data_IF_657761288483
#
_entry.id   IF_657761288483
#
_cell.length_a   1.000
_cell.length_b   1.000
_cell.length_c   1.000
_cell.angle_alpha   90.00
_cell.angle_beta   90.00
_cell.angle_gamma   90.00
#
_symmetry.space_group_name_H-M   'P 1'
#
loop_
_entity.id
_entity.type
_entity.pdbx_description
1 polymer ?
#
# COMPACT_ATOMS: atom_id res chain seq x y z
N UNK A 1 -24.08 -41.37 3.29
CA UNK A 1 -23.65 -41.09 1.62
C UNK A 1 -24.77 -39.84 1.40
N UNK A 2 -24.12 -38.84 1.45
CA UNK A 2 -24.99 -37.75 0.67
C UNK A 2 -24.14 -36.46 0.29
N UNK A 3 -24.47 -36.07 -1.07
CA UNK A 3 -24.08 -35.85 -1.98
C UNK A 3 -24.74 -34.22 -1.51
N UNK A 4 -23.77 -33.30 -1.51
CA UNK A 4 -24.13 -31.90 -1.22
C UNK A 4 -23.13 -31.27 -2.64
N UNK A 5 -23.85 -31.10 -3.84
CA UNK A 5 -24.10 -30.31 -5.05
C UNK A 5 -23.87 -28.53 -4.31
N UNK A 6 -23.05 -28.14 -4.03
CA UNK A 6 -22.28 -26.29 -3.87
C UNK A 6 -22.54 -26.19 -5.21
N UNK A 7 -23.72 -25.50 -5.31
CA UNK A 7 -23.23 -24.40 -6.91
C UNK A 7 -22.12 -23.31 -6.25
N UNK A 8 -21.68 -23.96 -7.55
CA UNK A 8 -20.50 -22.67 -8.17
C UNK A 8 -21.08 -21.34 -7.98
N UNK A 9 -21.16 -20.11 -7.35
CA UNK A 9 -21.86 -18.79 -7.39
C UNK A 9 -21.08 -18.12 -8.54
N UNK A 10 -21.18 -17.04 -8.95
CA UNK A 10 -21.30 -16.34 -9.56
C UNK A 10 -20.15 -15.50 -9.07
N UNK A 11 -19.52 -15.43 -8.20
CA UNK A 11 -18.63 -14.56 -6.63
C UNK A 11 -17.02 -15.28 -6.97
N UNK A 12 -17.32 -16.47 -7.60
CA UNK A 12 -16.01 -17.45 -7.53
C UNK A 12 -15.20 -17.42 -8.89
N UNK A 13 -15.94 -16.71 -9.59
CA UNK A 13 -15.30 -16.25 -11.41
C UNK A 13 -14.54 -14.86 -11.18
N UNK A 14 -15.46 -13.92 -10.32
CA UNK A 14 -14.83 -12.37 -10.58
C UNK A 14 -14.09 -12.32 -10.10
N UNK A 15 -13.00 -13.20 -8.67
CA UNK A 15 -11.61 -12.26 -8.19
C UNK A 15 -10.62 -13.04 -9.27
N UNK A 16 -10.75 -14.11 -9.56
CA UNK A 16 -9.75 -13.99 -10.58
C UNK A 16 -9.62 -13.50 -12.31
N UNK A 17 -11.01 -12.78 -12.38
CA UNK A 17 -11.48 -11.58 -13.14
C UNK A 17 -10.65 -10.36 -13.26
N UNK A 18 -10.73 -10.19 -11.77
CA UNK A 18 -10.27 -9.30 -11.39
C UNK A 18 -8.98 -8.71 -11.81
N UNK A 19 -8.47 -10.09 -10.73
CA UNK A 19 -6.75 -10.40 -10.59
C UNK A 19 -6.17 -9.92 -12.44
N UNK A 20 -7.25 -10.84 -13.23
CA UNK A 20 -6.85 -10.70 -14.81
C UNK A 20 -6.88 -9.41 -15.31
N UNK A 21 -8.34 -8.56 -15.25
CA UNK A 21 -8.60 -7.12 -15.52
C UNK A 21 -7.25 -6.11 -14.72
N UNK A 22 -7.16 -6.62 -13.94
CA UNK A 22 -5.60 -5.60 -13.27
C UNK A 22 -4.04 -5.96 -13.91
N UNK A 23 -3.86 -7.28 -14.31
CA UNK A 23 -2.56 -7.75 -14.70
C UNK A 23 -2.63 -8.07 -16.34
N UNK A 24 -3.69 -7.96 -16.89
CA UNK A 24 -3.61 -7.91 -18.14
C UNK A 24 -4.30 -6.87 -18.97
N UNK A 25 -4.14 -5.67 -18.50
CA UNK A 25 -4.80 -4.45 -19.36
C UNK A 25 -3.63 -3.21 -18.99
N UNK A 26 -3.13 -2.58 -20.32
CA UNK A 26 -2.95 -1.62 -20.47
C UNK A 26 -3.00 -0.22 -19.66
N UNK A 27 -1.73 -0.35 -18.66
CA UNK A 27 -2.14 0.49 -17.44
C UNK A 27 -3.21 1.85 -17.11
N UNK A 28 -3.32 2.30 -18.31
CA UNK A 28 -3.88 3.34 -18.40
C UNK A 28 -5.95 3.45 -18.78
N UNK A 29 -5.92 2.70 -18.82
CA UNK A 29 -7.79 2.78 -19.38
C UNK A 29 -8.87 1.75 -18.55
N UNK A 30 -8.41 0.87 -17.86
CA UNK A 30 -9.66 0.04 -17.24
C UNK A 30 -9.38 0.72 -15.69
N UNK A 31 -8.21 0.34 -15.30
CA UNK A 31 -8.15 1.27 -13.73
C UNK A 31 -8.76 2.34 -13.96
N UNK A 32 -8.97 3.74 -14.72
CA UNK A 32 -9.50 4.68 -15.02
C UNK A 32 -11.14 4.19 -15.02
N UNK A 33 -11.86 2.90 -16.07
CA UNK A 33 -13.10 2.57 -16.20
C UNK A 33 -13.68 2.30 -14.64
N UNK A 34 -13.23 1.40 -13.86
CA UNK A 34 -13.40 0.67 -12.61
C UNK A 34 -13.84 2.08 -11.29
N UNK A 35 -12.20 2.73 -11.34
CA UNK A 35 -12.78 4.00 -10.95
C UNK A 35 -14.04 5.17 -10.98
N UNK A 36 -14.37 4.76 -11.94
CA UNK A 36 -15.36 6.18 -12.51
C UNK A 36 -17.15 5.44 -12.31
N UNK A 37 -16.85 3.50 -12.19
CA UNK A 37 -18.17 3.35 -12.52
C UNK A 37 -19.02 3.91 -11.33
N UNK A 38 -20.32 4.07 -11.34
CA UNK A 38 -21.63 5.23 -10.75
C UNK A 38 -21.60 3.68 -9.27
N UNK A 39 -21.82 2.69 -9.77
CA UNK A 39 -22.31 1.55 -8.74
C UNK A 39 -21.44 0.89 -7.64
N UNK A 40 -20.24 1.30 -7.88
CA UNK A 40 -18.86 0.60 -6.74
C UNK A 40 -18.64 1.45 -5.58
N UNK A 41 -20.03 1.85 -4.76
CA UNK A 41 -19.48 2.58 -3.34
C UNK A 41 -19.41 1.65 -2.36
N UNK A 42 -20.27 0.61 -1.86
CA UNK A 42 -19.90 -0.14 -1.08
C UNK A 42 -19.19 -0.96 -1.50
N UNK A 43 -18.78 -1.78 -2.83
CA UNK A 43 -18.12 -2.35 -3.13
C UNK A 43 -16.24 -1.88 -3.44
N UNK A 44 -16.17 -0.93 -3.12
CA UNK A 44 -14.53 -0.21 -3.34
C UNK A 44 -14.50 -0.38 -2.11
N UNK A 45 -14.80 -0.31 -0.83
CA UNK A 45 -13.99 -0.77 0.54
C UNK A 45 -13.78 -1.99 0.56
N UNK A 46 -14.80 -3.03 -0.10
CA UNK A 46 -14.35 -4.33 -0.23
C UNK A 46 -13.47 -4.81 -0.68
N UNK A 47 -13.47 -4.35 -2.28
CA UNK A 47 -12.38 -4.37 -3.53
C UNK A 47 -11.06 -3.99 -2.63
N UNK A 48 -10.80 -2.60 -1.85
CA UNK A 48 -9.79 -1.74 -1.76
C UNK A 48 -9.13 -2.81 -0.61
N UNK A 49 -9.98 -3.50 0.20
CA UNK A 49 -9.31 -3.57 2.01
C UNK A 49 -9.31 -5.32 1.38
N UNK A 50 -10.07 -6.49 0.93
CA UNK A 50 -9.94 -7.58 0.70
C UNK A 50 -9.01 -7.95 -0.33
N UNK A 51 -9.26 -7.01 -1.22
CA UNK A 51 -8.26 -7.90 -2.75
C UNK A 51 -7.15 -6.81 -2.79
N UNK A 52 -7.01 -5.18 -3.16
CA UNK A 52 -6.03 -4.86 -3.27
C UNK A 52 -4.90 -4.84 -1.92
N UNK A 53 -5.66 -4.50 -0.96
CA UNK A 53 -4.68 -4.44 0.26
C UNK A 53 -4.10 -5.71 -0.19
N UNK A 54 -4.44 -6.76 0.05
CA UNK A 54 -3.68 -8.17 0.84
C UNK A 54 -2.98 -8.30 -0.83
N UNK A 55 -2.91 -8.40 -1.91
CA UNK A 55 -1.97 -7.96 -3.08
C UNK A 55 -0.88 -7.08 -2.74
N UNK A 56 -1.34 -5.62 -2.70
CA UNK A 56 0.30 -4.59 -2.20
C UNK A 56 0.76 -5.61 -1.02
N UNK A 57 0.62 -6.42 -0.18
CA UNK A 57 1.26 -6.81 1.08
C UNK A 57 2.81 -8.07 0.18
N UNK A 58 4.06 -7.28 1.42
CA UNK A 58 4.69 -7.90 1.50
C UNK A 58 5.09 -9.50 1.62
N UNK A 59 5.05 -10.75 0.77
CA UNK A 59 4.40 -11.77 0.48
C UNK A 59 5.41 -13.03 0.87
N UNK A 60 5.29 -14.16 0.55
CA UNK A 60 6.47 -15.10 0.45
C UNK A 60 7.26 -15.30 -0.44
N UNK A 61 7.42 -14.79 -1.77
CA UNK A 61 8.49 -14.64 -3.01
C UNK A 61 9.23 -13.17 -2.37
N UNK A 62 8.55 -12.53 -1.97
CA UNK A 62 9.36 -11.22 -1.33
C UNK A 62 10.29 -11.52 -0.31
N UNK A 63 9.84 -12.38 0.69
CA UNK A 63 10.60 -12.99 1.86
C UNK A 63 11.58 -14.38 1.25
N UNK A 64 11.21 -14.46 0.66
CA UNK A 64 12.35 -15.90 -0.26
C UNK A 64 13.64 -14.97 -0.98
N UNK A 65 12.99 -14.05 -1.94
CA UNK A 65 14.42 -13.25 -2.47
C UNK A 65 14.81 -11.85 -1.55
N UNK A 66 14.58 -11.39 -0.28
CA UNK A 66 14.93 -11.38 0.27
C UNK A 66 16.15 -11.63 1.66
N UNK A 67 15.87 -13.30 1.52
CA UNK A 67 16.42 -13.69 2.35
C UNK A 67 17.88 -14.25 1.37
N UNK A 68 17.54 -14.48 -0.02
CA UNK A 68 18.53 -15.15 -0.80
C UNK A 68 19.48 -13.82 -1.08
N UNK A 69 18.95 -12.98 -1.61
CA UNK A 69 19.37 -11.78 -2.30
C UNK A 69 18.95 -10.27 -1.73
N UNK A 70 19.14 -10.00 -1.14
CA UNK A 70 18.34 -8.85 -0.78
C UNK A 70 18.66 -7.32 -1.42
N UNK A 71 19.66 -7.49 -1.75
CA UNK A 71 20.28 -6.36 -3.44
C UNK A 71 19.57 -6.32 -4.39
N UNK A 72 18.93 -8.04 -5.03
CA UNK A 72 18.12 -8.03 -5.70
C UNK A 72 16.86 -7.65 -5.62
N UNK A 73 16.91 -8.25 -4.55
CA UNK A 73 15.48 -7.03 -4.16
C UNK A 73 15.05 -6.10 -4.40
N UNK A 74 15.81 -5.12 -3.77
CA UNK A 74 15.81 -4.04 -4.08
C UNK A 74 16.07 -3.23 -5.29
N UNK A 75 17.21 -3.69 -6.20
CA UNK A 75 17.20 -3.55 -7.59
C UNK A 75 15.85 -3.62 -8.42
N UNK A 76 15.15 -5.01 -7.88
CA UNK A 76 13.79 -5.32 -8.27
C UNK A 76 12.64 -4.13 -8.41
N UNK A 77 12.66 -3.54 -7.22
CA UNK A 77 12.01 -2.44 -6.88
C UNK A 77 11.83 -0.95 -7.30
N UNK A 78 13.19 -1.18 -8.82
CA UNK A 78 13.46 0.20 -9.23
C UNK A 78 13.29 -0.88 -11.07
N UNK A 79 13.43 -1.77 -11.11
CA UNK A 79 13.28 -2.17 -12.64
C UNK A 79 11.56 -2.03 -13.64
N UNK A 80 11.46 -1.17 -14.05
CA UNK A 80 10.64 -0.71 -14.94
C UNK A 80 9.84 -2.02 -15.61
N UNK A 81 10.44 -2.49 -15.75
CA UNK A 81 10.14 -4.10 -16.39
C UNK A 81 9.03 -5.18 -15.91
N UNK A 82 10.07 -5.26 -14.42
CA UNK A 82 9.60 -6.05 -13.47
C UNK A 82 7.90 -5.35 -12.98
N UNK A 83 7.91 -3.77 -12.77
CA UNK A 83 7.10 -3.15 -12.51
C UNK A 83 5.48 -3.76 -13.33
N UNK A 84 6.07 -3.38 -14.46
CA UNK A 84 4.95 -3.66 -15.49
C UNK A 84 4.10 -4.80 -15.30
N UNK A 85 4.88 -6.04 -14.77
CA UNK A 85 4.29 -6.95 -14.66
C UNK A 85 3.60 -7.34 -12.63
N UNK A 86 4.10 -6.36 -12.38
CA UNK A 86 3.74 -6.63 -10.90
C UNK A 86 2.39 -6.51 -10.41
N UNK A 87 2.29 -7.00 -9.48
CA UNK A 87 0.23 -6.98 -8.53
C UNK A 87 0.44 -5.92 -8.01
N UNK A 88 1.61 -5.92 -6.95
CA UNK A 88 1.69 -4.89 -6.31
C UNK A 88 1.69 -3.78 -6.68
N UNK A 89 2.79 -2.87 -7.76
CA UNK A 89 2.56 -1.67 -8.75
C UNK A 89 1.27 -1.69 -8.98
N UNK A 90 0.36 -2.26 -9.86
CA UNK A 90 -1.01 -2.17 -10.79
C UNK A 90 -1.69 -1.90 -9.64
N UNK A 91 -1.87 -2.53 -8.21
CA UNK A 91 -2.47 -2.22 -6.90
C UNK A 91 -2.38 -1.01 -6.52
N UNK A 92 -1.26 -0.60 -6.62
CA UNK A 92 -0.89 0.91 -5.58
C UNK A 92 -1.52 1.61 -6.95
N UNK A 93 -1.31 1.91 -8.30
CA UNK A 93 -1.54 2.50 -9.35
C UNK A 93 -2.71 2.44 -9.13
N UNK A 94 -3.94 1.57 -8.95
CA UNK A 94 -5.02 1.79 -8.82
C UNK A 94 -5.93 2.50 -7.44
N UNK A 95 -5.30 2.22 -6.47
CA UNK A 95 -4.95 3.27 -5.33
C UNK A 95 -4.59 4.84 -5.37
N UNK A 96 -3.69 5.04 -6.17
CA UNK A 96 -3.78 6.33 -6.63
C UNK A 96 -4.55 6.96 -7.45
N UNK A 97 -5.13 6.70 -8.50
CA UNK A 97 -6.10 6.37 -9.67
C UNK A 97 -7.27 7.01 -8.93
N UNK A 98 -7.98 6.16 -7.99
CA UNK A 98 -8.99 6.30 -7.43
C UNK A 98 -8.78 7.33 -6.16
N UNK A 99 -8.16 7.67 -5.55
CA UNK A 99 -7.78 8.85 -4.65
C UNK A 99 -7.93 9.60 -5.74
N UNK A 100 -6.84 9.99 -6.95
CA UNK A 100 -7.13 10.85 -7.68
C UNK A 100 -8.46 11.47 -8.48
N UNK A 101 -9.36 10.69 -8.75
CA UNK A 101 -10.72 10.67 -9.17
C UNK A 101 -11.68 10.86 -8.35
N UNK A 102 -11.99 10.00 -7.20
CA UNK A 102 -12.80 10.13 -5.77
C UNK A 102 -12.21 10.48 -5.05
N UNK A 103 -11.51 11.77 -4.82
CA UNK A 103 -10.77 12.13 -3.53
C UNK A 103 -11.23 12.41 -2.79
N UNK A 104 -12.93 13.02 -2.95
CA UNK A 104 -13.75 13.14 -1.51
C UNK A 104 -14.00 12.50 -0.32
N UNK A 105 -14.51 11.15 -0.77
CA UNK A 105 -14.98 10.27 -0.27
C UNK A 105 -14.22 9.02 0.36
N UNK A 106 -12.99 8.62 -0.81
CA UNK A 106 -12.28 7.44 -0.69
C UNK A 106 -11.17 7.33 0.22
N UNK A 107 -10.47 9.01 -0.62
CA UNK A 107 -9.07 9.68 -0.03
C UNK A 107 -9.02 9.23 1.62
N UNK A 108 -10.18 10.20 2.66
CA UNK A 108 -10.16 10.07 3.62
C UNK A 108 -10.19 8.64 4.15
N UNK A 109 -11.27 7.92 3.91
CA UNK A 109 -11.40 6.36 4.29
C UNK A 109 -9.86 5.77 4.32
N UNK A 110 -9.33 5.87 2.91
CA UNK A 110 -7.97 5.13 2.87
C UNK A 110 -6.43 5.67 3.79
N UNK A 111 -6.61 6.85 4.56
CA UNK A 111 -5.46 7.16 4.86
C UNK A 111 -5.78 6.79 6.42
N UNK A 112 -7.24 7.11 6.68
CA UNK A 112 -7.55 6.50 7.75
C UNK A 112 -7.27 4.79 8.04
N UNK A 113 -7.47 4.34 7.34
CA UNK A 113 -6.95 2.70 6.89
C UNK A 113 -5.29 2.54 7.20
N UNK A 114 -4.97 3.46 6.60
CA UNK A 114 -2.95 3.50 6.65
C UNK A 114 -3.00 3.97 8.26
N UNK A 115 -3.75 4.83 8.82
CA UNK A 115 -3.64 5.23 10.44
C UNK A 115 -3.64 4.26 10.90
N UNK A 116 -5.00 3.10 11.31
CA UNK A 116 -4.72 2.33 11.87
C UNK A 116 -4.19 0.81 11.56
N UNK A 117 -3.13 0.76 10.32
CA UNK A 117 -2.48 -0.22 10.23
C UNK A 117 -0.94 0.29 11.20
N UNK A 118 -0.84 1.82 11.08
CA UNK A 118 0.47 2.31 12.07
C UNK A 118 0.28 1.87 13.39
N UNK A 119 -1.15 2.65 13.96
CA UNK A 119 -1.49 2.33 15.67
C UNK A 119 -1.79 0.77 15.75
N UNK A 120 -2.19 -0.31 15.16
CA UNK A 120 -1.81 -1.41 15.56
C UNK A 120 -0.60 -2.11 15.38
N UNK A 121 0.29 -1.78 14.64
CA UNK A 121 1.65 -2.25 14.34
C UNK A 121 2.17 -1.53 15.97
N UNK A 122 2.12 -0.33 16.09
CA UNK A 122 2.43 0.38 17.40
C UNK A 122 2.22 -0.36 18.73
N UNK A 123 0.85 -0.89 19.15
CA UNK A 123 0.51 -1.63 19.91
C UNK A 123 0.55 -3.38 20.00
N UNK A 124 1.59 -3.76 19.15
CA UNK A 124 1.52 -4.91 18.68
C UNK A 124 3.02 -5.43 19.70
N UNK A 125 2.72 -6.52 20.24
CA UNK A 125 4.41 -7.17 20.85
C UNK A 125 4.88 -7.37 19.83
N UNK A 126 6.84 -7.15 19.90
CA UNK A 126 7.32 -7.63 18.88
C UNK A 126 7.62 -8.97 18.42
N UNK A 127 6.76 -9.91 18.93
CA UNK A 127 6.52 -11.17 18.34
C UNK A 127 5.73 -11.12 17.38
N UNK A 128 4.64 -10.20 17.45
CA UNK A 128 3.81 -10.73 16.51
C UNK A 128 3.32 -9.42 15.69
N UNK A 129 4.29 -8.24 15.96
CA UNK A 129 4.38 -7.24 14.89
C UNK A 129 3.88 -7.66 13.48
N UNK A 130 2.89 -6.85 13.41
CA UNK A 130 2.42 -7.16 11.24
C UNK A 130 3.23 -6.58 10.41
N UNK A 131 4.14 -6.94 10.50
CA UNK A 131 5.53 -5.94 9.20
C UNK A 131 5.04 -5.86 7.76
N UNK A 132 4.33 -7.12 7.65
CA UNK A 132 4.11 -6.80 6.42
C UNK A 132 2.66 -5.89 6.07
N UNK A 133 2.12 -5.84 6.68
CA UNK A 133 0.83 -4.64 6.77
C UNK A 133 1.68 -3.45 6.38
N UNK A 134 2.77 -3.22 7.77
CA UNK A 134 3.80 -2.19 8.03
C UNK A 134 3.96 -1.69 6.56
N UNK A 135 4.58 -2.36 6.22
CA UNK A 135 5.49 -2.25 4.83
C UNK A 135 4.48 -1.71 3.44
N UNK A 136 3.15 -1.99 3.80
CA UNK A 136 2.57 -1.45 2.82
C UNK A 136 1.76 -0.17 3.07
N UNK A 137 1.88 0.19 4.60
CA UNK A 137 1.44 1.44 5.31
C UNK A 137 2.27 2.63 4.48
N UNK A 138 4.09 2.30 4.64
CA UNK A 138 4.90 2.77 3.82
C UNK A 138 4.99 3.30 3.03
N UNK A 139 4.60 1.70 2.15
CA UNK A 139 4.63 2.32 0.57
C UNK A 139 3.30 2.78 0.08
N UNK A 140 1.95 2.88 0.66
CA UNK A 140 0.67 4.13 0.21
C UNK A 140 0.97 5.69 0.60
N UNK A 141 2.11 5.66 1.95
CA UNK A 141 2.25 6.99 2.94
C UNK A 141 3.42 7.83 1.70
N UNK A 142 4.47 6.88 1.16
CA UNK A 142 5.37 7.39 0.28
C UNK A 142 4.48 7.64 -1.02
N UNK A 143 3.94 6.68 -1.79
CA UNK A 143 3.70 6.87 -2.86
C UNK A 143 2.47 7.88 -2.81
N UNK A 144 1.28 8.13 -1.72
CA UNK A 144 0.45 9.26 -1.56
C UNK A 144 0.96 10.94 -1.28
N UNK A 145 2.68 11.10 -1.24
CA UNK A 145 3.06 11.93 -0.68
C UNK A 145 2.89 13.38 -1.07
N UNK A 146 2.57 13.46 -2.68
CA UNK A 146 2.32 14.83 -3.27
C UNK A 146 0.76 15.18 -3.32
N UNK A 147 -0.18 14.18 -3.05
CA UNK A 147 -1.29 14.21 -2.52
C UNK A 147 -1.50 14.71 -0.94
N UNK A 148 -0.59 14.21 -0.29
CA UNK A 148 -0.79 14.83 0.76
C UNK A 148 -0.82 16.26 1.86
N UNK A 149 0.85 16.56 1.15
CA UNK A 149 1.30 17.33 1.38
C UNK A 149 0.23 18.70 0.52
N UNK A 150 -0.64 18.59 -0.27
CA UNK A 150 -1.39 19.50 -0.55
C UNK A 150 -3.14 19.55 0.17
N UNK A 151 -3.33 18.88 1.03
CA UNK A 151 -4.59 18.69 1.45
C UNK A 151 -4.65 18.43 2.71
N UNK A 152 -5.30 19.46 3.42
CA UNK A 152 -5.63 19.91 5.19
C UNK A 152 -6.56 18.40 5.13
N UNK A 153 -6.47 18.34 6.76
CA UNK A 153 -5.19 18.51 7.35
C UNK A 153 -3.87 17.75 7.53
N UNK A 154 -4.37 17.01 6.90
CA UNK A 154 -3.07 15.56 6.60
C UNK A 154 -1.51 16.70 6.51
N UNK A 155 -1.44 17.62 5.67
CA UNK A 155 -0.13 18.10 5.53
C UNK A 155 0.42 18.71 6.77
N UNK A 156 -0.40 19.38 7.64
CA UNK A 156 0.35 19.39 9.22
C UNK A 156 0.88 18.58 10.24
N UNK A 157 0.05 17.40 9.66
CA UNK A 157 0.34 15.91 10.48
C UNK A 157 1.12 15.17 9.60
N UNK A 158 2.11 15.74 8.65
CA UNK A 158 3.04 15.01 7.81
C UNK A 158 4.48 14.83 8.67
N UNK A 159 4.81 15.69 9.42
CA UNK A 159 6.00 15.40 10.23
C UNK A 159 5.72 14.93 11.58
N UNK A 160 5.02 14.24 12.03
CA UNK A 160 4.32 13.66 13.04
C UNK A 160 4.67 12.12 12.74
N UNK A 161 3.88 12.27 11.40
CA UNK A 161 3.47 11.01 10.76
C UNK A 161 5.13 10.39 10.43
N UNK A 162 5.83 11.28 9.80
CA UNK A 162 7.42 10.55 9.53
C UNK A 162 8.04 10.18 11.43
N UNK A 163 8.27 11.15 12.29
CA UNK A 163 9.13 11.13 13.25
C UNK A 163 8.19 9.48 14.08
N UNK A 164 7.07 9.51 13.97
CA UNK A 164 6.39 8.19 14.85
C UNK A 164 6.29 7.17 14.31
N UNK A 165 6.17 7.07 12.73
CA UNK A 165 6.11 5.65 11.92
C UNK A 165 6.89 5.41 11.04
N UNK A 166 7.84 6.52 10.45
CA UNK A 166 8.72 6.32 9.37
C UNK A 166 10.48 6.06 10.37
N UNK A 167 10.70 6.94 11.07
CA UNK A 167 12.38 6.91 12.06
C UNK A 167 12.38 5.79 12.64
N UNK A 168 10.93 5.10 13.01
CA UNK A 168 11.71 3.97 14.25
C UNK A 168 12.52 2.81 13.52
N UNK A 169 11.03 2.77 12.38
CA UNK A 169 12.05 1.85 11.71
C UNK A 169 13.43 1.61 10.76
N UNK A 170 13.58 2.75 10.64
CA UNK A 170 15.46 2.66 10.91
C UNK A 170 16.54 1.73 11.41
N UNK A 171 15.91 1.35 12.77
CA UNK A 171 16.50 0.29 13.17
C UNK A 171 15.26 -1.11 13.44
N UNK A 172 14.27 -0.92 12.63
CA UNK A 172 14.02 -2.13 12.83
C UNK A 172 14.15 -3.48 12.47
N UNK A 173 14.11 -4.47 13.54
CA UNK A 173 14.41 -6.19 13.27
C UNK A 173 14.18 -6.43 11.61
N UNK A 174 13.47 -6.13 10.93
CA UNK A 174 13.09 -6.32 9.71
C UNK A 174 13.83 -5.64 8.67
N UNK A 175 14.72 -6.44 8.13
CA UNK A 175 15.21 -5.55 6.99
C UNK A 175 14.60 -4.88 5.94
N UNK A 176 13.99 -5.37 5.31
CA UNK A 176 12.81 -4.82 4.46
C UNK A 176 12.27 -4.06 4.64
N UNK A 177 11.92 -3.93 6.11
CA UNK A 177 11.00 -2.13 6.80
C UNK A 177 12.15 -1.30 6.71
N UNK A 178 13.56 -1.50 7.01
CA UNK A 178 14.18 -0.74 7.10
C UNK A 178 14.57 0.24 6.03
N UNK A 179 14.83 -0.26 4.61
CA UNK A 179 14.64 -0.28 3.33
C UNK A 179 13.51 0.30 3.23
N UNK A 180 12.35 0.13 3.09
CA UNK A 180 11.39 0.39 2.80
C UNK A 180 10.96 1.73 3.72
N UNK A 181 11.33 2.05 4.67
CA UNK A 181 11.28 3.41 5.41
C UNK A 181 12.35 4.42 5.22
N UNK A 182 13.42 3.89 4.76
CA UNK A 182 14.52 4.76 3.73
C UNK A 182 14.07 5.12 2.50
N UNK A 183 13.23 4.60 1.91
CA UNK A 183 12.65 5.13 0.72
C UNK A 183 11.31 5.83 0.84
N UNK A 184 10.48 5.76 2.06
CA UNK A 184 9.17 6.60 2.22
C UNK A 184 9.73 8.01 2.47
N UNK A 185 11.05 8.02 3.50
CA UNK A 185 11.60 9.35 4.26
C UNK A 185 12.19 10.00 3.33
N UNK A 186 12.37 9.67 2.20
CA UNK A 186 13.20 9.65 0.05
C UNK A 186 12.12 10.73 0.24
N UNK A 187 10.91 10.19 -0.21
CA UNK A 187 9.67 10.72 -0.61
C UNK A 187 9.49 11.87 -0.09
N UNK A 188 9.54 11.88 1.41
CA UNK A 188 9.63 13.37 2.10
C UNK A 188 10.35 14.39 2.35
N UNK A 189 11.88 14.33 1.37
CA UNK A 189 13.26 14.57 1.91
C UNK A 189 12.79 16.41 1.60
N UNK A 190 12.00 16.78 0.18
CA UNK A 190 11.74 18.23 0.48
C UNK A 190 10.50 18.90 1.16
N UNK A 191 9.78 18.14 2.22
CA UNK A 191 9.15 18.83 3.13
C UNK A 191 9.83 19.68 4.09
N UNK A 192 9.26 21.27 4.05
CA UNK A 192 9.42 21.77 5.22
C UNK A 192 8.77 21.39 6.46
N UNK A 193 9.90 20.83 7.15
CA UNK A 193 10.12 20.74 8.87
C UNK A 193 9.70 22.17 9.65
N UNK A 194 9.02 22.15 10.25
CA UNK A 194 8.89 23.13 10.96
C UNK A 194 9.92 23.09 12.30
N UNK A 195 10.36 21.55 12.91
CA UNK A 195 11.25 20.99 13.86
C UNK A 195 12.71 21.17 13.63
N UNK A 196 13.38 21.48 13.46
CA UNK A 196 14.79 21.37 12.59
C UNK A 196 15.85 20.43 13.83
N UNK A 197 15.56 20.57 14.69
CA UNK A 197 15.70 19.23 15.49
C UNK A 197 15.54 17.78 15.89
N UNK A 198 14.09 17.57 14.98
CA UNK A 198 14.07 16.39 14.76
C UNK A 198 15.10 15.17 13.82
N UNK A 199 16.30 15.67 13.56
CA UNK A 199 17.40 14.76 13.10
C UNK A 199 17.94 14.64 13.94
N UNK A 200 18.31 14.95 14.62
CA UNK A 200 19.25 14.69 16.04
C UNK A 200 19.20 13.08 17.05
N UNK A 201 19.02 12.20 16.45
CA UNK A 201 19.01 10.84 16.20
C UNK A 201 20.32 10.00 16.38
#
# INVERSE_FOLDING_TARGET
MISISHSIGEDDLYIPLLTTVITATDRGLVTRRIACTPYCSPTLDVLLFEIIFPLMCFNNDDQVLWDEDPHEYVRKGYDIIEDLYSSKTASMDFVTELVRKRGKGNFPKFIQFIVGIFNRYGEAPLEQKPYRQKDVALLAFGTLCDKLRQTEPYKSELENMLVQHVFPEFSSPAGHLRAKAAWAAGQYANINFSDQTSFDV
#
